data_IF_762860733704
#
_entry.id   IF_762860733704
#
_cell.length_a   1.000
_cell.length_b   1.000
_cell.length_c   1.000
_cell.angle_alpha   90.00
_cell.angle_beta   90.00
_cell.angle_gamma   90.00
#
_symmetry.space_group_name_H-M   'P 1'
#
loop_
_entity.id
_entity.type
_entity.pdbx_description
1 polymer ?
#
# COMPACT_ATOMS: atom_id res chain seq x y z
N UNK A 1 -82.62 36.40 -5.78
CA UNK A 1 -81.40 35.61 -4.86
C UNK A 1 -80.31 37.02 -4.05
N UNK A 2 -80.57 37.13 -2.67
CA UNK A 2 -79.32 36.51 -1.61
C UNK A 2 -78.20 37.35 -1.81
N UNK A 3 -77.84 38.72 -0.77
CA UNK A 3 -77.37 38.21 0.52
C UNK A 3 -76.45 37.89 1.11
N UNK A 4 -75.61 38.18 1.56
CA UNK A 4 -75.64 39.65 2.68
C UNK A 4 -74.47 40.04 3.87
N UNK A 5 -74.12 40.76 4.30
CA UNK A 5 -73.50 41.58 4.95
C UNK A 5 -71.92 41.48 5.25
N UNK A 6 -71.07 41.96 6.54
CA UNK A 6 -71.25 43.32 6.97
C UNK A 6 -69.94 43.66 7.74
N UNK A 7 -69.98 44.79 8.35
CA UNK A 7 -69.09 45.40 8.99
C UNK A 7 -67.09 45.49 8.48
N UNK A 8 -66.24 46.09 9.45
CA UNK A 8 -66.53 47.51 10.17
C UNK A 8 -64.82 47.47 10.00
N UNK A 9 -64.77 49.40 10.50
CA UNK A 9 -64.02 49.98 11.29
C UNK A 9 -62.26 49.58 10.82
N UNK A 10 -62.02 51.18 10.40
CA UNK A 10 -61.09 51.47 11.23
C UNK A 10 -59.06 51.00 11.37
N UNK A 11 -58.53 51.15 10.13
CA UNK A 11 -57.39 50.92 10.37
C UNK A 11 -56.68 52.10 10.97
N UNK A 12 -56.71 51.44 12.63
CA UNK A 12 -55.84 51.90 13.91
C UNK A 12 -54.41 51.86 13.26
N UNK A 13 -53.82 52.71 12.42
CA UNK A 13 -52.17 51.97 12.21
C UNK A 13 -51.30 52.17 13.75
N UNK A 14 -50.64 51.20 14.48
CA UNK A 14 -50.23 51.50 15.64
C UNK A 14 -48.93 52.67 15.65
N UNK A 15 -48.96 53.48 16.46
CA UNK A 15 -48.46 54.77 16.24
C UNK A 15 -46.60 54.27 16.28
N UNK A 16 -45.68 53.51 16.34
CA UNK A 16 -44.94 52.96 16.30
C UNK A 16 -43.78 52.73 14.90
N UNK A 17 -44.88 52.86 13.59
CA UNK A 17 -44.22 52.55 12.38
C UNK A 17 -44.13 53.89 11.39
N UNK A 18 -44.01 55.08 12.38
CA UNK A 18 -44.25 56.67 11.77
C UNK A 18 -43.06 56.85 12.03
N UNK A 19 -42.09 56.48 13.05
CA UNK A 19 -40.92 56.41 13.47
C UNK A 19 -39.45 56.31 12.71
N UNK A 20 -39.45 55.71 11.70
CA UNK A 20 -38.24 55.13 10.99
C UNK A 20 -38.39 55.82 9.53
N UNK A 21 -36.83 56.56 9.14
CA UNK A 21 -36.28 57.50 8.33
C UNK A 21 -36.52 56.73 6.83
N UNK A 22 -37.33 57.31 6.11
CA UNK A 22 -37.75 56.40 4.60
C UNK A 22 -36.29 56.56 3.56
N UNK A 23 -35.48 55.21 3.86
CA UNK A 23 -34.05 55.53 3.39
C UNK A 23 -34.10 55.72 1.95
N UNK A 24 -33.83 56.87 1.86
CA UNK A 24 -33.33 57.15 -0.19
C UNK A 24 -32.43 55.65 -0.90
N UNK A 25 -32.55 55.68 -2.18
CA UNK A 25 -31.66 54.57 -2.63
C UNK A 25 -30.61 55.35 -3.12
N UNK A 26 -29.96 55.56 -2.54
CA UNK A 26 -28.56 56.64 -3.04
C UNK A 26 -27.54 55.77 -2.26
N UNK A 27 -26.32 55.37 -3.21
CA UNK A 27 -25.10 55.23 -2.78
C UNK A 27 -24.75 54.48 -1.70
N UNK A 28 -24.84 53.21 -1.60
CA UNK A 28 -24.19 52.15 -0.63
C UNK A 28 -22.78 50.97 -0.82
N UNK A 29 -21.54 51.86 -0.64
CA UNK A 29 -20.56 50.97 -0.61
C UNK A 29 -20.67 49.20 -1.50
N UNK A 30 -20.20 49.70 -2.61
CA UNK A 30 -19.77 48.17 -3.69
C UNK A 30 -18.55 47.10 -2.54
N UNK A 31 -18.11 47.37 -1.65
CA UNK A 31 -17.14 47.04 -0.63
C UNK A 31 -17.31 46.03 0.15
N UNK A 32 -18.34 45.02 0.14
CA UNK A 32 -18.63 44.45 1.16
C UNK A 32 -18.99 42.61 0.19
N UNK A 33 -17.83 42.31 -0.61
CA UNK A 33 -17.44 40.90 -1.06
C UNK A 33 -16.87 40.19 0.12
N UNK A 34 -17.41 39.89 1.57
CA UNK A 34 -16.99 38.69 2.01
C UNK A 34 -17.09 37.09 1.66
N UNK A 35 -17.04 37.13 0.41
CA UNK A 35 -16.71 35.87 0.09
C UNK A 35 -15.12 35.89 0.44
N UNK A 36 -14.36 35.77 1.53
CA UNK A 36 -13.17 34.73 1.80
C UNK A 36 -13.82 33.48 1.33
N UNK A 37 -12.33 33.34 0.00
CA UNK A 37 -12.12 32.08 -0.55
C UNK A 37 -11.91 30.94 0.27
N UNK A 38 -12.43 30.04 -0.11
CA UNK A 38 -12.08 28.84 1.61
C UNK A 38 -11.31 28.43 0.30
N UNK A 39 -10.21 28.32 0.57
CA UNK A 39 -8.74 27.99 -0.91
C UNK A 39 -9.18 26.39 -0.44
N UNK A 40 -9.60 25.63 -1.34
CA UNK A 40 -9.54 23.68 -1.14
C UNK A 40 -8.75 23.89 -0.11
N UNK A 41 -9.03 23.14 0.83
CA UNK A 41 -8.70 22.59 1.88
C UNK A 41 -6.93 21.97 1.48
N UNK A 42 -5.54 22.00 1.70
CA UNK A 42 -5.01 21.68 0.96
C UNK A 42 -4.79 19.75 0.79
N UNK A 43 -5.43 19.55 -0.25
CA UNK A 43 -5.58 18.14 -0.93
C UNK A 43 -4.20 17.84 -0.51
N UNK A 44 -3.96 16.56 0.42
CA UNK A 44 -3.08 16.04 1.14
C UNK A 44 -2.28 15.34 -0.44
N UNK A 45 -1.72 16.16 -1.33
CA UNK A 45 -0.60 15.91 -2.28
C UNK A 45 0.33 14.90 -1.53
N UNK A 46 -0.10 13.48 -1.01
CA UNK A 46 1.53 12.69 -0.73
C UNK A 46 2.28 12.91 -2.20
N UNK A 47 3.75 13.35 -1.70
CA UNK A 47 4.42 14.38 -2.06
C UNK A 47 5.44 13.53 -2.92
N UNK A 48 4.77 13.29 -3.97
CA UNK A 48 5.06 11.63 -5.33
C UNK A 48 6.72 11.92 -5.78
N UNK A 49 7.47 11.37 -4.35
CA UNK A 49 9.09 11.68 -4.43
C UNK A 49 9.37 10.45 -5.10
N UNK A 50 8.71 9.48 -6.11
CA UNK A 50 8.95 8.32 -6.59
C UNK A 50 10.79 7.87 -6.74
N UNK A 51 11.58 9.27 -6.51
CA UNK A 51 13.18 9.56 -7.05
C UNK A 51 13.40 8.86 -5.63
N UNK A 52 12.90 9.30 -4.84
CA UNK A 52 13.30 8.82 -3.13
C UNK A 52 12.71 7.30 -2.96
N UNK A 53 11.27 7.08 -3.67
CA UNK A 53 11.01 5.69 -3.23
C UNK A 53 11.77 4.57 -3.76
N UNK A 54 12.15 5.20 -5.38
CA UNK A 54 13.37 4.15 -5.91
C UNK A 54 14.62 3.79 -5.73
N UNK A 55 14.95 4.95 -4.53
CA UNK A 55 16.17 5.03 -3.76
C UNK A 55 16.14 4.14 -2.62
N UNK A 56 15.22 4.11 -1.82
CA UNK A 56 14.87 3.20 -1.13
C UNK A 56 14.44 1.89 -1.19
N UNK A 57 13.87 1.38 -2.55
CA UNK A 57 13.59 0.35 -2.92
C UNK A 57 14.80 -0.89 -3.17
N UNK A 58 15.96 -0.63 -3.33
CA UNK A 58 17.03 -1.46 -3.14
C UNK A 58 16.77 -1.91 -1.78
N UNK A 59 16.92 -1.14 -0.37
CA UNK A 59 17.19 -1.59 0.69
C UNK A 59 16.24 -1.99 1.51
N UNK A 60 15.03 -2.00 0.77
CA UNK A 60 13.66 -2.64 1.26
C UNK A 60 13.98 -4.07 0.12
N UNK A 61 14.21 -4.47 -0.68
CA UNK A 61 14.84 -5.42 -1.53
C UNK A 61 15.80 -6.19 -0.55
N UNK A 62 16.99 -5.88 0.06
CA UNK A 62 18.06 -6.18 0.81
C UNK A 62 17.24 -6.70 2.09
N UNK A 63 15.97 -6.07 2.42
CA UNK A 63 15.29 -6.79 4.21
C UNK A 63 15.51 -5.26 4.71
N UNK A 64 15.85 -4.63 4.45
CA UNK A 64 15.61 -3.48 5.96
C UNK A 64 13.99 -3.07 6.75
N UNK A 65 14.13 -2.91 7.62
CA UNK A 65 13.25 -2.85 8.24
C UNK A 65 12.04 -1.76 8.17
N UNK A 66 10.88 -2.35 7.78
CA UNK A 66 9.64 -1.08 7.80
C UNK A 66 9.89 -0.36 8.70
N UNK A 67 10.33 -0.16 9.95
CA UNK A 67 10.63 1.14 11.02
C UNK A 67 11.87 2.01 10.44
N UNK A 68 13.11 1.38 9.78
CA UNK A 68 13.62 2.18 9.30
C UNK A 68 13.61 2.67 7.90
N UNK A 69 12.99 1.93 7.33
CA UNK A 69 12.49 2.37 6.07
C UNK A 69 11.39 3.76 6.44
N UNK A 70 10.45 3.67 7.07
CA UNK A 70 9.45 4.81 7.44
C UNK A 70 10.29 5.92 8.45
N UNK A 71 11.25 5.82 8.45
CA UNK A 71 12.45 6.50 9.32
C UNK A 71 12.95 7.41 8.12
N UNK A 72 13.16 6.81 7.31
CA UNK A 72 14.09 7.33 5.62
C UNK A 72 12.62 8.42 5.01
N UNK A 73 11.79 7.76 5.12
CA UNK A 73 10.39 8.18 3.87
C UNK A 73 9.15 8.03 4.88
N UNK A 74 8.99 9.17 5.65
CA UNK A 74 7.58 9.29 6.17
C UNK A 74 6.33 8.75 5.19
N UNK A 75 5.83 7.74 5.52
CA UNK A 75 4.88 7.67 4.13
C UNK A 75 5.02 6.36 3.17
N UNK A 76 6.78 5.97 3.39
CA UNK A 76 6.63 4.48 2.25
C UNK A 76 5.79 3.20 2.33
N UNK A 77 5.39 3.04 3.97
CA UNK A 77 4.34 2.41 3.87
C UNK A 77 2.75 2.58 3.04
N UNK A 78 2.86 3.60 2.67
CA UNK A 78 1.41 3.60 1.57
C UNK A 78 1.77 3.06 0.15
N UNK A 79 3.21 3.05 0.06
CA UNK A 79 3.63 1.96 -1.59
C UNK A 79 4.06 0.95 -1.40
N UNK A 80 4.44 0.32 -0.15
CA UNK A 80 4.66 -1.09 -0.31
C UNK A 80 4.56 -1.70 1.35
N UNK A 81 4.00 -2.35 1.37
CA UNK A 81 3.83 -3.50 2.36
C UNK A 81 4.76 -4.33 3.11
N UNK A 82 4.65 -5.15 3.78
CA UNK A 82 5.86 -5.98 4.65
C UNK A 82 6.20 -6.60 3.65
N UNK A 83 5.25 -7.28 2.45
CA UNK A 83 6.70 -8.54 1.80
C UNK A 83 5.99 -8.04 0.29
N UNK A 84 5.26 -6.91 0.09
CA UNK A 84 4.92 -6.77 -1.35
C UNK A 84 4.46 -4.85 -1.93
N UNK A 85 3.12 -4.77 -2.50
CA UNK A 85 2.81 -3.89 -3.05
C UNK A 85 1.52 -3.18 -2.12
N UNK A 86 1.60 -1.94 -2.27
CA UNK A 86 -0.07 -1.28 -0.99
C UNK A 86 -0.57 -1.52 -2.32
N UNK A 87 -2.11 -2.00 -2.29
CA UNK A 87 -2.85 -2.19 -3.48
C UNK A 87 -3.83 -0.76 -3.97
N UNK A 88 -3.50 0.39 -3.13
CA UNK A 88 -4.11 1.81 -3.75
C UNK A 88 -2.64 2.43 -4.55
N UNK A 89 -1.99 2.77 -3.25
CA UNK A 89 -1.05 3.80 -3.46
C UNK A 89 0.83 3.03 -4.68
N UNK A 90 1.27 1.57 -4.05
CA UNK A 90 1.99 1.18 -5.03
C UNK A 90 1.44 0.60 -6.33
N UNK A 91 -0.27 0.61 -6.27
CA UNK A 91 -0.51 0.24 -8.05
C UNK A 91 -0.34 1.21 -8.57
N UNK A 92 -0.99 2.45 -8.24
CA UNK A 92 -0.94 4.31 -8.85
C UNK A 92 1.14 4.39 -9.23
N UNK A 93 1.46 4.34 -8.39
CA UNK A 93 2.88 4.33 -8.34
C UNK A 93 3.73 3.20 -9.64
N UNK A 94 3.31 2.20 -9.85
CA UNK A 94 3.47 1.27 -11.07
C UNK A 94 3.40 1.94 -12.34
N UNK A 95 2.07 2.40 -12.14
CA UNK A 95 1.36 2.63 -13.64
C UNK A 95 1.97 3.94 -14.24
N UNK A 96 2.05 5.38 -12.91
CA UNK A 96 3.01 6.38 -13.21
C UNK A 96 4.61 5.90 -13.44
N UNK A 97 5.52 4.92 -13.55
CA UNK A 97 6.42 4.20 -13.60
C UNK A 97 6.96 4.21 -14.98
N UNK A 98 7.92 4.29 -15.43
CA UNK A 98 8.95 4.19 -16.92
C UNK A 98 8.83 2.14 -16.51
N UNK A 99 8.90 1.58 -17.73
CA UNK A 99 9.14 0.13 -17.91
C UNK A 99 10.60 -0.33 -17.22
N UNK A 100 11.59 0.28 -17.09
CA UNK A 100 13.02 -0.28 -16.98
C UNK A 100 12.68 0.38 -14.57
N UNK A 101 12.00 1.32 -14.31
CA UNK A 101 11.18 1.83 -12.97
C UNK A 101 10.51 0.28 -12.08
N UNK A 102 9.70 0.37 -13.24
CA UNK A 102 8.37 -1.04 -12.80
C UNK A 102 9.14 -2.23 -12.32
N UNK A 103 10.32 -2.47 -13.46
CA UNK A 103 11.12 -3.73 -13.63
C UNK A 103 11.92 -3.69 -12.51
N UNK A 104 12.70 -2.89 -11.86
CA UNK A 104 13.11 -2.64 -10.97
C UNK A 104 12.67 -2.64 -9.72
N UNK A 105 11.69 -1.92 -9.57
CA UNK A 105 10.31 -2.21 -8.42
C UNK A 105 10.15 -3.45 -8.00
N UNK A 106 9.58 -4.21 -8.94
CA UNK A 106 9.21 -6.06 -8.90
C UNK A 106 10.11 -6.28 -9.15
N UNK A 107 11.68 -6.69 -8.87
CA UNK A 107 12.96 -7.47 -8.82
C UNK A 107 12.96 -7.38 -6.76
N UNK A 108 12.68 -5.91 -6.63
CA UNK A 108 13.33 -5.40 -5.13
C UNK A 108 12.19 -6.28 -4.46
N UNK A 109 10.51 -5.79 -5.02
CA UNK A 109 9.79 -6.92 -4.10
C UNK A 109 9.86 -8.47 -3.87
N UNK A 110 10.52 -9.07 -5.39
CA UNK A 110 10.94 -10.72 -5.21
C UNK A 110 12.00 -11.00 -4.49
N UNK A 111 13.08 -9.75 -4.36
CA UNK A 111 13.77 -9.96 -3.36
C UNK A 111 13.54 -10.15 -1.66
N UNK A 112 12.96 -9.48 -1.45
CA UNK A 112 12.16 -8.76 -0.18
C UNK A 112 11.57 -10.38 0.22
N UNK A 113 10.67 -10.97 -1.10
CA UNK A 113 9.79 -12.06 -0.30
C UNK A 113 10.94 -13.04 -0.29
N UNK A 114 11.74 -13.37 -1.22
CA UNK A 114 12.92 -14.54 -0.87
C UNK A 114 13.13 -14.30 0.09
N UNK A 115 13.66 -13.55 0.12
CA UNK A 115 14.35 -12.68 1.81
C UNK A 115 13.76 -13.14 3.12
N UNK A 116 12.09 -12.94 3.38
CA UNK A 116 11.41 -12.89 4.01
C UNK A 116 10.34 -13.65 4.60
N UNK A 117 9.84 -14.39 3.71
CA UNK A 117 8.76 -15.62 3.69
C UNK A 117 8.63 -16.77 3.80
N UNK A 118 8.62 -17.78 4.41
CA UNK A 118 9.06 -19.13 4.28
C UNK A 118 8.71 -19.90 2.90
N UNK A 119 9.46 -20.88 2.69
CA UNK A 119 9.11 -21.13 1.42
C UNK A 119 8.31 -21.83 0.93
N UNK A 120 7.01 -22.24 1.39
CA UNK A 120 5.82 -22.23 1.34
C UNK A 120 4.72 -20.68 1.34
N UNK A 121 5.25 -20.16 1.84
CA UNK A 121 4.51 -18.56 1.79
C UNK A 121 5.11 -17.81 0.23
N UNK A 122 5.97 -18.22 0.27
CA UNK A 122 6.92 -17.58 -0.97
C UNK A 122 6.20 -17.53 -2.01
N UNK A 123 5.72 -18.76 -2.61
CA UNK A 123 4.78 -19.28 -3.77
C UNK A 123 3.88 -18.28 -3.85
N UNK A 124 3.28 -18.34 -2.70
CA UNK A 124 1.82 -17.38 -2.71
C UNK A 124 1.50 -16.26 -2.98
N UNK A 125 3.24 -15.26 -2.34
CA UNK A 125 3.25 -14.19 -2.15
C UNK A 125 3.70 -13.65 -3.90
N UNK A 126 3.86 -14.79 -4.78
CA UNK A 126 5.13 -14.11 -5.22
C UNK A 126 3.47 -14.54 -6.52
N UNK A 127 2.67 -15.51 -6.33
CA UNK A 127 1.36 -15.57 -7.24
C UNK A 127 0.74 -13.82 -7.50
N UNK A 128 0.21 -13.92 -5.86
CA UNK A 128 -0.68 -12.23 -5.38
C UNK A 128 -0.04 -11.46 -6.19
N UNK A 129 1.63 -11.14 -5.84
CA UNK A 129 2.31 -10.19 -6.80
C UNK A 129 1.89 -10.23 -8.54
N UNK A 130 2.07 -11.46 -9.17
CA UNK A 130 2.22 -11.33 -10.76
C UNK A 130 0.35 -11.20 -10.90
N UNK A 131 -0.47 -11.59 -10.10
CA UNK A 131 -2.18 -11.38 -10.42
C UNK A 131 -2.42 -10.14 -9.73
N UNK A 132 -1.80 -9.60 -9.14
CA UNK A 132 -2.45 -7.97 -9.08
C UNK A 132 -1.49 -7.04 -9.95
N UNK A 133 -0.24 -7.54 -10.26
CA UNK A 133 0.48 -6.87 -11.35
C UNK A 133 -0.50 -6.89 -13.07
N UNK A 134 -0.86 -8.21 -13.50
CA UNK A 134 -1.24 -8.60 -14.26
C UNK A 134 -2.81 -8.02 -14.18
N UNK A 135 -3.22 -7.55 -13.49
CA UNK A 135 -4.68 -6.65 -13.43
C UNK A 135 -4.38 -5.73 -14.29
N UNK A 136 -3.26 -4.60 -13.29
CA UNK A 136 -3.48 -3.36 -13.07
C UNK A 136 -2.10 -2.79 -14.51
N UNK A 137 -1.48 -3.32 -14.52
CA UNK A 137 -0.10 -2.95 -15.43
C UNK A 137 0.53 -4.17 -16.29
N UNK A 138 0.93 -3.33 -17.13
CA UNK A 138 1.03 -4.60 -18.44
C UNK A 138 3.11 -4.87 -18.07
N UNK A 139 3.26 -5.92 -17.38
CA UNK A 139 4.63 -6.08 -17.42
C UNK A 139 5.52 -6.21 -18.50
N UNK A 140 6.80 -5.99 -18.52
CA UNK A 140 7.69 -6.62 -19.50
C UNK A 140 8.15 -7.78 -18.92
N UNK A 141 8.64 -8.79 -20.30
CA UNK A 141 8.69 -10.43 -19.97
C UNK A 141 10.07 -10.24 -19.24
N UNK A 142 11.11 -9.72 -18.69
CA UNK A 142 11.98 -9.36 -18.01
C UNK A 142 11.52 -9.66 -16.23
N UNK A 143 10.47 -8.72 -15.85
CA UNK A 143 10.05 -8.94 -14.98
C UNK A 143 8.81 -10.47 -15.03
N UNK A 144 8.27 -10.83 -15.41
CA UNK A 144 7.28 -12.23 -15.85
C UNK A 144 8.31 -13.37 -15.73
N UNK A 145 10.08 -13.73 -16.18
CA UNK A 145 10.78 -14.11 -16.18
C UNK A 145 11.29 -14.31 -14.65
N UNK A 146 11.72 -13.45 -14.09
CA UNK A 146 11.93 -12.87 -13.03
C UNK A 146 11.04 -13.90 -11.74
N UNK A 147 9.26 -13.47 -11.84
CA UNK A 147 8.64 -13.95 -11.26
C UNK A 147 8.42 -15.46 -11.44
N UNK A 148 8.58 -16.37 -12.76
CA UNK A 148 8.61 -16.95 -12.89
C UNK A 148 9.59 -18.35 -12.19
N UNK A 149 11.09 -17.69 -12.61
CA UNK A 149 11.78 -18.20 -12.12
C UNK A 149 12.13 -18.25 -10.31
N UNK A 150 11.47 -17.07 -9.61
CA UNK A 150 11.46 -17.09 -8.15
C UNK A 150 10.20 -18.09 -7.92
N UNK A 151 9.58 -17.89 -8.24
CA UNK A 151 8.23 -19.19 -8.16
C UNK A 151 8.56 -20.57 -8.70
N UNK A 152 9.58 -21.06 -9.36
CA UNK A 152 10.06 -22.44 -9.62
C UNK A 152 10.87 -22.76 -8.68
N UNK A 153 12.07 -21.61 -8.02
CA UNK A 153 12.52 -21.66 -6.44
C UNK A 153 12.23 -21.88 -5.60
N UNK A 154 10.92 -20.92 -5.16
CA UNK A 154 10.21 -21.34 -4.16
C UNK A 154 9.63 -22.96 -3.79
N UNK A 155 8.93 -23.17 -4.82
CA UNK A 155 8.80 -24.58 -5.17
C UNK A 155 9.40 -25.93 -4.62
N UNK A 156 10.91 -25.29 -5.19
CA UNK A 156 11.89 -26.43 -5.31
C UNK A 156 11.85 -26.60 -3.43
N UNK A 157 12.44 -25.32 -3.11
CA UNK A 157 12.74 -25.29 -1.75
C UNK A 157 11.51 -25.39 -0.49
N UNK A 158 10.36 -25.83 -1.32
CA UNK A 158 9.49 -25.80 -0.18
C UNK A 158 9.38 -27.50 -0.13
N UNK A 159 9.41 -28.12 -0.99
CA UNK A 159 9.48 -29.46 -1.52
C UNK A 159 10.45 -30.52 -0.72
N UNK A 160 11.57 -29.51 -1.13
CA UNK A 160 12.80 -30.35 -0.19
C UNK A 160 12.60 -30.04 1.11
N UNK A 161 12.43 -28.99 1.36
CA UNK A 161 12.51 -28.65 3.32
C UNK A 161 10.91 -29.98 3.80
N UNK A 162 10.35 -30.29 2.99
CA UNK A 162 9.31 -30.61 3.15
C UNK A 162 9.25 -32.38 3.65
N UNK A 163 10.00 -32.96 2.37
CA UNK A 163 10.85 -33.55 2.24
C UNK A 163 11.75 -34.06 3.62
N UNK A 164 12.50 -33.74 3.57
CA UNK A 164 13.95 -33.34 4.52
C UNK A 164 13.36 -33.42 5.53
N UNK A 165 12.63 -33.03 6.64
CA UNK A 165 11.88 -32.90 7.94
C UNK A 165 11.31 -33.69 8.07
N UNK A 166 10.45 -34.22 6.81
CA UNK A 166 9.68 -35.55 7.13
C UNK A 166 10.59 -36.48 7.33
N UNK A 167 11.86 -37.04 6.55
CA UNK A 167 12.74 -37.65 6.57
C UNK A 167 13.45 -37.85 8.15
N UNK A 168 13.57 -36.45 8.43
CA UNK A 168 14.01 -36.28 10.47
C UNK A 168 13.44 -36.63 10.84
N UNK A 169 12.52 -35.96 11.09
CA UNK A 169 11.14 -36.30 11.52
C UNK A 169 11.04 -37.99 11.83
N UNK A 170 10.91 -38.87 11.04
CA UNK A 170 10.85 -39.82 10.87
C UNK A 170 12.35 -40.66 11.74
N UNK A 171 13.37 -40.38 11.46
CA UNK A 171 14.18 -40.91 11.86
C UNK A 171 14.66 -40.69 13.37
N UNK A 172 14.10 -39.45 13.55
CA UNK A 172 14.78 -38.83 14.93
C UNK A 172 13.69 -39.43 16.31
N UNK A 173 12.43 -39.47 15.72
CA UNK A 173 11.08 -39.70 16.19
C UNK A 173 10.91 -41.03 16.80
N UNK A 174 11.52 -42.19 15.50
CA UNK A 174 12.62 -43.88 16.05
C UNK A 174 13.30 -43.58 16.95
N UNK A 175 14.05 -42.05 17.76
CA UNK A 175 15.02 -42.58 18.56
C UNK A 175 15.54 -41.96 19.31
N UNK A 176 14.75 -40.45 19.39
CA UNK A 176 14.79 -39.52 20.67
C UNK A 176 13.17 -38.78 20.69
N UNK A 177 12.55 -39.14 22.10
CA UNK A 177 11.18 -37.84 22.15
C UNK A 177 11.58 -36.18 22.37
N UNK A 178 12.93 -36.13 21.53
CA UNK A 178 13.10 -34.47 21.51
C UNK A 178 12.49 -33.51 20.54
N UNK A 179 11.47 -33.39 19.79
CA UNK A 179 10.76 -32.43 18.82
C UNK A 179 11.30 -31.36 18.80
N UNK A 180 11.63 -30.55 20.40
CA UNK A 180 11.95 -28.74 20.24
C UNK A 180 13.40 -28.64 19.82
N UNK A 181 14.61 -29.84 20.21
CA UNK A 181 15.67 -29.39 19.50
C UNK A 181 16.49 -29.83 18.28
N UNK A 182 15.29 -30.64 17.81
CA UNK A 182 15.64 -31.20 16.45
C UNK A 182 15.00 -30.10 15.48
N UNK A 183 14.14 -29.06 15.67
CA UNK A 183 13.73 -28.28 14.56
C UNK A 183 14.84 -27.18 14.68
N UNK A 184 15.04 -26.32 16.01
CA UNK A 184 16.51 -25.61 16.17
C UNK A 184 17.76 -25.36 14.95
N UNK A 185 17.94 -27.02 15.54
CA UNK A 185 19.06 -27.80 13.83
C UNK A 185 19.08 -27.65 12.54
N UNK A 186 17.56 -28.11 12.56
CA UNK A 186 17.36 -28.40 10.68
C UNK A 186 17.26 -26.51 10.34
N UNK A 187 16.81 -26.09 10.76
CA UNK A 187 16.84 -24.53 10.15
C UNK A 187 18.46 -24.28 9.90
N UNK A 188 19.19 -24.53 10.97
CA UNK A 188 20.42 -23.78 10.87
C UNK A 188 21.04 -24.87 10.14
N UNK A 189 21.21 -25.96 9.45
CA UNK A 189 21.26 -26.95 8.65
C UNK A 189 21.16 -26.24 7.40
N UNK A 190 19.75 -26.05 7.07
CA UNK A 190 19.46 -25.49 6.15
C UNK A 190 19.95 -24.27 5.66
N UNK A 191 20.02 -23.47 6.67
CA UNK A 191 21.01 -21.83 6.31
C UNK A 191 22.35 -22.04 5.38
N UNK A 192 23.06 -23.52 5.83
CA UNK A 192 24.54 -23.62 5.43
C UNK A 192 24.24 -23.82 3.96
N UNK A 193 23.27 -24.62 3.35
CA UNK A 193 23.01 -25.43 1.93
C UNK A 193 23.77 -24.68 0.92
N UNK A 194 22.98 -23.26 0.19
CA UNK A 194 23.20 -22.31 -0.35
C UNK A 194 25.00 -22.26 -0.87
N UNK A 195 25.90 -22.51 0.65
CA UNK A 195 27.25 -22.48 0.10
C UNK A 195 27.69 -23.62 0.15
N UNK A 196 27.15 -24.82 -0.05
CA UNK A 196 27.50 -25.96 -0.22
C UNK A 196 27.40 -26.52 -1.73
N UNK A 197 26.36 -25.62 -2.79
CA UNK A 197 26.40 -25.74 -3.94
C UNK A 197 27.30 -24.76 -4.38
N UNK A 198 27.64 -24.15 -3.56
CA UNK A 198 29.13 -22.91 -4.94
C UNK A 198 30.27 -23.38 -4.43
N UNK A 199 30.57 -24.35 -4.09
CA UNK A 199 31.69 -25.17 -3.56
C UNK A 199 31.43 -26.62 -4.45
N UNK A 200 30.58 -27.03 -4.49
CA UNK A 200 30.53 -27.77 -5.92
C UNK A 200 30.22 -27.47 -7.40
N UNK A 201 30.85 -26.62 -7.28
CA UNK A 201 31.21 -25.81 -8.91
C UNK A 201 32.39 -25.49 -9.19
N UNK A 202 33.57 -26.29 -8.40
CA UNK A 202 34.71 -26.01 -8.43
C UNK A 202 35.64 -27.35 -9.64
#
# INVERSE_FOLDING_TARGET
EERRENYSTGCNIHPLLESLPRRNPTQVHADSSVHRMRAAAPTSDIQKNYSKILDLSGAYGDGKSMSELLMSLPGFSHFFSHHGLSHKYGMKMLRELSGDQRDHVIHQIIRRIGNFLDPAERELALSNLESDCSRNVMLSQLALDRIAEAKTKAKFEAKFEAKFEAKFKAKFKAKFDVETVVQSKISEIIGYLPRYEALGKV
#
